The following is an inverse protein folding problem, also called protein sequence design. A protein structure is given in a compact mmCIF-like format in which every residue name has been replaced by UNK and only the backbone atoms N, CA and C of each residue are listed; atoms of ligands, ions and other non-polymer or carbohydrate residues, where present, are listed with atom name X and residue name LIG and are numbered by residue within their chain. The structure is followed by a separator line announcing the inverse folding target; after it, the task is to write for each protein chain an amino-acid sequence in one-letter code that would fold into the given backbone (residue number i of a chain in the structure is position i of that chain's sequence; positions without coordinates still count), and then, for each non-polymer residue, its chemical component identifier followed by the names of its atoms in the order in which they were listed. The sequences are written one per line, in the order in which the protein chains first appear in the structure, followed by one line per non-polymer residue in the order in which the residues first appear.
data_IF_106100579008
#
_entry.id   IF_106100579008
#
_cell.length_a   1.000
_cell.length_b   1.000
_cell.length_c   1.000
_cell.angle_alpha   90.00
_cell.angle_beta   90.00
_cell.angle_gamma   90.00
#
_symmetry.space_group_name_H-M   'P 1'
#
loop_
_entity.id
_entity.type
_entity.pdbx_description
1 polymer ?
#
# COMPACT_ATOMS: atom_id res chain seq x y z
N UNK A 1 30.22 -16.31 7.42
CA UNK A 1 29.44 -15.98 6.64
C UNK A 1 29.68 -17.05 5.43
N UNK A 2 27.71 -17.87 5.37
CA UNK A 2 27.25 -18.70 5.08
C UNK A 2 26.43 -17.62 3.44
N UNK A 3 26.73 -17.18 2.61
CA UNK A 3 26.02 -16.73 1.71
C UNK A 3 25.42 -17.78 1.45
N UNK A 4 23.76 -17.05 0.47
CA UNK A 4 22.92 -18.31 -0.05
C UNK A 4 23.34 -18.46 -1.20
N UNK A 5 22.85 -20.01 -1.80
CA UNK A 5 23.41 -20.42 -2.98
C UNK A 5 22.88 -19.73 -4.04
N UNK A 6 23.90 -19.33 -5.31
CA UNK A 6 23.06 -18.52 -5.87
C UNK A 6 22.24 -19.37 -6.86
N UNK A 7 22.24 -20.25 -6.81
CA UNK A 7 21.33 -20.97 -7.37
C UNK A 7 20.00 -21.97 -6.99
N UNK A 8 19.98 -21.15 -5.35
CA UNK A 8 18.89 -21.15 -4.27
C UNK A 8 17.95 -19.70 -5.14
N UNK A 9 18.70 -18.83 -5.19
CA UNK A 9 18.40 -17.74 -5.46
C UNK A 9 17.04 -17.31 -6.39
N UNK A 10 17.52 -18.05 -7.43
CA UNK A 10 17.04 -18.38 -9.00
C UNK A 10 16.21 -18.49 -9.01
N UNK A 11 15.39 -19.82 -7.83
CA UNK A 11 14.62 -20.75 -7.92
C UNK A 11 12.90 -20.10 -7.22
N UNK A 12 13.86 -19.18 -6.49
CA UNK A 12 12.45 -18.44 -5.87
C UNK A 12 11.24 -17.44 -6.41
N UNK A 13 10.31 -18.53 -7.52
CA UNK A 13 9.34 -17.86 -8.17
C UNK A 13 8.00 -17.76 -7.32
N UNK A 14 7.66 -16.46 -6.53
CA UNK A 14 6.44 -16.43 -5.74
C UNK A 14 5.66 -16.37 -6.83
N UNK A 15 4.94 -17.28 -7.64
CA UNK A 15 4.01 -17.59 -8.48
C UNK A 15 2.80 -17.45 -7.62
N UNK A 16 1.88 -15.98 -7.18
CA UNK A 16 1.08 -15.31 -6.34
C UNK A 16 -0.32 -16.36 -7.24
N UNK A 17 -0.75 -17.22 -5.71
CA UNK A 17 -2.60 -17.77 -6.35
C UNK A 17 -2.99 -17.11 -6.83
N UNK A 18 -3.64 -17.03 -7.84
CA UNK A 18 -4.90 -16.61 -8.44
C UNK A 18 -6.79 -16.50 -7.36
N UNK A 19 -5.89 -15.50 -7.26
CA UNK A 19 -7.49 -15.36 -6.08
C UNK A 19 -9.13 -15.67 -7.36
N UNK A 20 -9.69 -16.53 -6.37
CA UNK A 20 -11.18 -16.53 -6.84
C UNK A 20 -11.93 -15.53 -7.94
N UNK A 21 -12.58 -15.31 -8.73
CA UNK A 21 -13.31 -14.79 -9.45
C UNK A 21 -14.37 -13.99 -8.73
N UNK A 22 -14.37 -12.68 -8.01
CA UNK A 22 -15.64 -12.29 -7.61
C UNK A 22 -14.97 -12.00 -5.67
N UNK A 23 -13.61 -12.47 -5.63
CA UNK A 23 -12.85 -11.98 -3.96
C UNK A 23 -12.95 -10.49 -4.28
N UNK A 24 -13.11 -9.56 -3.55
CA UNK A 24 -12.96 -8.61 -3.45
C UNK A 24 -11.69 -7.89 -2.83
N UNK A 25 -10.57 -7.53 -3.50
CA UNK A 25 -9.25 -7.50 -3.10
C UNK A 25 -9.17 -6.51 -2.09
N UNK A 26 -8.99 -6.63 -0.71
CA UNK A 26 -8.08 -6.36 0.41
C UNK A 26 -6.52 -5.95 0.11
N UNK A 27 -6.16 -4.47 0.13
CA UNK A 27 -5.00 -4.24 0.03
C UNK A 27 -4.13 -4.10 1.11
N UNK A 28 -3.31 -4.57 1.62
CA UNK A 28 -3.01 -5.24 3.02
C UNK A 28 -1.56 -5.34 2.30
N UNK A 29 -0.16 -4.83 2.33
CA UNK A 29 0.95 -5.12 2.48
C UNK A 29 1.39 -5.24 3.42
N UNK A 30 2.22 -6.53 4.32
CA UNK A 30 2.31 -7.51 5.07
C UNK A 30 4.28 -7.97 5.12
N UNK A 31 4.53 -7.31 5.42
CA UNK A 31 6.26 -7.04 5.84
C UNK A 31 6.81 -6.65 7.31
N UNK A 32 7.56 -7.32 7.82
CA UNK A 32 8.44 -7.66 8.98
C UNK A 32 9.37 -6.39 8.87
N UNK A 33 9.59 -5.94 7.66
CA UNK A 33 11.23 -5.46 7.78
C UNK A 33 10.92 -3.62 7.12
N UNK A 34 9.44 -3.72 6.60
CA UNK A 34 8.78 -2.09 5.79
C UNK A 34 10.33 -1.43 5.14
N UNK A 35 9.23 -0.60 4.44
CA UNK A 35 9.97 0.21 3.58
C UNK A 35 10.47 1.14 4.15
N UNK A 36 11.64 2.12 3.94
CA UNK A 36 12.00 3.86 4.44
C UNK A 36 12.28 4.58 3.40
N UNK A 37 11.70 5.98 3.72
CA UNK A 37 12.57 6.86 2.60
C UNK A 37 13.69 7.58 2.98
N UNK A 38 13.84 7.70 1.69
CA UNK A 38 14.99 9.10 2.30
C UNK A 38 14.60 10.19 3.31
N UNK A 39 15.50 10.48 4.04
CA UNK A 39 15.48 11.85 5.10
C UNK A 39 14.30 13.07 4.65
N UNK A 40 14.81 13.21 3.43
CA UNK A 40 14.00 14.92 2.73
C UNK A 40 12.84 14.21 1.75
N UNK A 41 12.55 12.84 1.78
CA UNK A 41 11.36 12.37 0.90
C UNK A 41 9.83 12.16 1.81
N UNK A 42 9.54 13.48 2.47
CA UNK A 42 8.39 13.63 3.34
C UNK A 42 7.13 13.12 2.78
N UNK A 43 6.77 13.06 1.27
CA UNK A 43 5.48 12.80 0.20
C UNK A 43 5.76 11.87 -0.47
N UNK A 44 6.20 10.58 -0.21
CA UNK A 44 6.29 9.84 -1.07
C UNK A 44 5.37 9.22 -1.87
N UNK A 45 5.15 8.01 -3.29
CA UNK A 45 4.31 7.68 -3.88
C UNK A 45 4.92 6.67 -4.07
N UNK A 46 4.36 5.68 -3.43
CA UNK A 46 4.03 3.81 -3.65
C UNK A 46 2.85 3.33 -4.51
N UNK A 47 3.44 3.41 -5.52
CA UNK A 47 2.96 2.60 -7.01
C UNK A 47 2.74 1.10 -7.05
N UNK A 48 1.50 0.45 -7.00
CA UNK A 48 0.96 -0.63 -6.96
C UNK A 48 0.48 -0.74 -8.22
N UNK A 49 1.38 -1.86 -8.85
CA UNK A 49 0.68 -2.78 -10.46
C UNK A 49 0.14 -3.81 -9.69
N UNK A 50 -1.22 -4.27 -10.19
CA UNK A 50 -2.04 -5.44 -10.43
C UNK A 50 -1.79 -6.56 -11.63
N UNK A 51 -1.19 -7.65 -11.82
CA UNK A 51 -0.85 -8.59 -12.60
C UNK A 51 -2.55 -8.61 -13.37
N UNK A 52 -3.38 -8.33 -13.08
CA UNK A 52 -4.68 -8.52 -13.66
C UNK A 52 -5.80 -8.34 -13.26
N UNK A 53 -6.47 -6.52 -13.82
CA UNK A 53 -7.59 -6.04 -12.83
C UNK A 53 -8.31 -6.67 -11.96
N UNK A 54 -8.37 -6.06 -10.64
CA UNK A 54 -9.44 -6.09 -10.22
C UNK A 54 -10.22 -5.26 -9.35
N UNK A 55 -10.89 -5.01 -8.45
CA UNK A 55 -11.85 -4.66 -7.70
C UNK A 55 -10.75 -4.17 -5.81
N UNK A 56 -10.75 -3.31 -5.61
CA UNK A 56 -9.88 -2.98 -4.34
C UNK A 56 -11.18 -2.50 -3.35
N UNK A 57 -10.92 -2.98 -2.55
CA UNK A 57 -12.07 -2.68 -1.31
C UNK A 57 -11.94 -1.83 -0.47
N UNK A 58 -10.52 -2.27 -0.03
CA UNK A 58 -9.85 -0.93 1.07
C UNK A 58 -8.43 -0.68 0.69
N UNK A 59 -7.80 0.08 0.95
CA UNK A 59 -6.46 -0.09 1.64
C UNK A 59 -5.51 0.45 2.73
N UNK A 60 -5.04 0.17 3.33
CA UNK A 60 -4.22 0.07 4.47
C UNK A 60 -3.05 0.46 4.70
N UNK A 61 -2.29 1.05 5.54
CA UNK A 61 -1.13 0.85 5.68
C UNK A 61 -0.86 0.81 7.16
N UNK A 62 -0.45 -0.05 7.59
CA UNK A 62 0.00 -0.70 8.74
C UNK A 62 0.84 0.13 9.57
N UNK A 63 0.78 0.23 10.78
CA UNK A 63 1.79 0.47 11.87
C UNK A 63 2.40 -0.31 13.13
N UNK A 64 1.90 -0.77 13.12
CA UNK A 64 1.99 -2.26 14.37
C UNK A 64 2.88 -3.22 13.58
N UNK A 65 2.80 -3.60 12.30
CA UNK A 65 3.46 -4.14 11.87
C UNK A 65 5.31 -4.19 11.83
N UNK A 66 5.97 -3.17 11.98
CA UNK A 66 6.78 -2.68 11.97
C UNK A 66 7.43 -1.71 13.02
N UNK A 67 8.43 -1.41 13.57
CA UNK A 67 8.76 -0.75 14.64
C UNK A 67 8.71 0.67 14.81
N UNK A 68 9.27 1.38 13.32
CA UNK A 68 9.30 2.50 13.01
C UNK A 68 8.08 2.99 12.33
N UNK A 69 6.84 2.38 11.95
CA UNK A 69 5.57 2.74 11.69
C UNK A 69 5.35 4.05 11.62
N UNK A 70 5.22 5.22 10.74
CA UNK A 70 5.19 6.40 11.11
C UNK A 70 4.10 6.95 10.48
N UNK A 71 3.09 6.54 9.60
CA UNK A 71 2.25 6.98 8.63
C UNK A 71 1.02 7.33 8.68
N UNK A 72 0.62 8.73 9.13
CA UNK A 72 -0.33 9.22 9.95
C UNK A 72 -1.25 9.25 8.26
N UNK A 73 -1.15 9.48 7.30
CA UNK A 73 -2.51 9.84 6.57
C UNK A 73 -1.70 9.81 5.00
N UNK A 74 -2.61 9.22 4.40
CA UNK A 74 -2.53 9.06 2.76
C UNK A 74 -3.55 9.54 2.13
N UNK A 75 -3.08 9.59 0.49
CA UNK A 75 -3.86 9.54 -0.68
C UNK A 75 -3.96 8.42 -1.59
N UNK A 76 -4.96 8.24 -2.46
CA UNK A 76 -5.07 7.31 -3.03
C UNK A 76 -5.38 7.55 -4.59
N UNK A 77 -5.00 7.15 -5.77
CA UNK A 77 -5.06 7.42 -7.20
C UNK A 77 -5.10 5.86 -7.29
N UNK A 78 -6.54 6.04 -8.42
CA UNK A 78 -7.02 4.81 -8.96
C UNK A 78 -6.74 4.83 -10.29
N UNK A 79 -6.00 3.84 -10.79
CA UNK A 79 -5.85 3.70 -12.14
C UNK A 79 -6.74 2.67 -13.41
N UNK A 80 -7.14 2.25 -13.99
CA UNK A 80 -7.91 1.78 -15.39
C UNK A 80 -7.03 1.17 -15.76
N UNK A 81 -7.94 -0.27 -16.32
CA UNK A 81 -6.77 -1.19 -17.20
C UNK A 81 -6.08 -0.76 -18.61
N UNK A 82 -6.86 0.61 -18.81
CA UNK A 82 -6.46 1.46 -20.22
C UNK A 82 -5.30 2.49 -19.66
N UNK A 83 -4.91 2.74 -18.34
CA UNK A 83 -3.86 4.18 -17.64
C UNK A 83 -4.73 4.81 -17.26
N UNK A 84 -6.28 5.24 -16.89
CA UNK A 84 -7.04 6.56 -16.72
C UNK A 84 -7.24 7.02 -15.69
N UNK A 85 -7.38 7.93 -15.00
CA UNK A 85 -7.60 8.02 -13.51
C UNK A 85 -9.10 7.66 -13.40
N UNK A 86 -9.11 6.75 -12.57
CA UNK A 86 -10.61 6.36 -12.07
C UNK A 86 -11.26 7.75 -11.59
N UNK A 87 -10.68 8.32 -10.48
CA UNK A 87 -11.03 9.41 -9.39
C UNK A 87 -10.49 10.48 -9.96
N UNK A 88 -11.61 11.21 -10.23
CA UNK A 88 -11.01 12.61 -10.48
C UNK A 88 -10.28 13.48 -10.02
N UNK A 89 -10.10 13.48 -8.48
CA UNK A 89 -9.38 13.78 -7.23
C UNK A 89 -8.72 12.61 -6.47
N UNK A 90 -7.41 12.50 -5.80
CA UNK A 90 -7.04 11.87 -5.35
C UNK A 90 -8.11 11.11 -3.75
N UNK A 91 -8.23 9.91 -3.38
CA UNK A 91 -9.41 9.92 -2.04
C UNK A 91 -8.18 9.55 -1.01
N UNK A 92 -8.59 10.59 -0.01
CA UNK A 92 -7.67 10.94 1.29
C UNK A 92 -7.92 9.96 2.23
N UNK A 93 -7.42 9.22 2.72
CA UNK A 93 -7.64 8.21 4.01
C UNK A 93 -7.90 9.01 5.14
N UNK A 94 -8.91 8.15 6.18
CA UNK A 94 -8.36 8.09 7.88
C UNK A 94 -7.37 8.81 8.00
N UNK A 95 -7.66 9.53 9.14
CA UNK A 95 -6.24 10.16 9.77
C UNK A 95 -6.13 8.95 10.66
N UNK A 96 -4.88 8.18 11.19
CA UNK A 96 -4.49 7.62 12.09
C UNK A 96 -3.83 8.60 13.29
N UNK A 97 -4.52 7.54 14.42
CA UNK A 97 -3.83 8.51 16.03
C UNK A 97 -2.26 8.27 15.72
N UNK A 98 -1.86 9.75 16.16
CA UNK A 98 -0.45 10.11 16.41
C UNK A 98 0.17 8.64 17.46
N UNK A 99 -0.40 8.25 18.95
CA UNK A 99 -0.29 7.52 19.59
C UNK A 99 -0.76 5.88 19.68
N UNK A 100 -1.55 5.98 19.03
CA UNK A 100 -2.39 4.53 18.70
C UNK A 100 -2.16 4.01 17.44
N UNK A 101 -0.73 3.06 17.58
CA UNK A 101 -0.28 1.77 15.96
C UNK A 101 -1.35 1.13 15.85
N UNK A 102 -1.85 0.61 16.45
CA UNK A 102 -3.47 -0.66 16.04
C UNK A 102 -4.52 0.59 15.36
N UNK A 103 -4.56 1.62 15.32
CA UNK A 103 -5.66 2.05 14.38
C UNK A 103 -4.76 2.66 13.06
N UNK A 104 -4.11 1.84 12.08
CA UNK A 104 -3.43 2.53 10.88
C UNK A 104 -4.90 3.53 10.16
N UNK A 105 -3.59 4.47 9.20
CA UNK A 105 -4.24 4.83 8.32
C UNK A 105 -5.18 3.99 6.96
N UNK A 106 -6.22 3.76 6.95
CA UNK A 106 -7.24 3.41 5.95
C UNK A 106 -8.10 4.03 5.10
N UNK A 107 -8.33 3.85 3.72
CA UNK A 107 -9.26 3.96 2.97
C UNK A 107 -10.05 2.53 2.81
N UNK A 108 -11.41 2.90 3.00
CA UNK A 108 -12.43 1.79 2.90
C UNK A 108 -13.23 2.09 1.65
N UNK A 109 -14.57 0.78 2.06
CA UNK A 109 -15.25 0.86 0.74
C UNK A 109 -16.36 1.40 0.80
N UNK A 110 -16.81 2.57 1.66
CA UNK A 110 -17.38 3.55 1.54
C UNK A 110 -16.76 4.98 0.75
N UNK A 111 -15.74 4.90 0.94
CA UNK A 111 -14.69 6.20 0.09
C UNK A 111 -13.66 5.57 -1.19
N UNK A 112 -13.86 4.06 -1.26
CA UNK A 112 -13.22 4.05 -2.60
C UNK A 112 -14.44 3.32 -4.09
N UNK A 113 -14.48 3.59 -4.96
CA UNK A 113 -15.83 2.89 -6.03
C UNK A 113 -15.76 1.72 -6.26
N UNK A 114 -16.58 0.90 -5.84
CA UNK A 114 -16.01 -0.30 -5.48
C UNK A 114 -16.22 -1.13 -6.74
N UNK A 115 -16.64 -1.17 -7.46
CA UNK A 115 -17.26 -1.67 -9.09
C UNK A 115 -16.52 -1.69 -10.03
N UNK A 116 -15.08 -0.64 -9.82
CA UNK A 116 -14.43 -0.73 -11.45
C UNK A 116 -13.25 -1.14 -11.05
N UNK A 117 -13.03 -2.40 -11.87
CA UNK A 117 -11.66 -3.13 -12.12
C UNK A 117 -10.19 -1.58 -12.14
N UNK A 118 -9.22 -1.98 -11.53
CA UNK A 118 -8.89 -1.29 -11.12
C UNK A 118 -6.68 -1.88 -11.97
N UNK A 119 -5.94 -1.22 -12.67
CA UNK A 119 -5.03 -1.80 -12.97
C UNK A 119 -3.70 -1.92 -12.07
N UNK A 120 -4.27 -0.34 -11.64
CA UNK A 120 -2.74 0.26 -10.90
C UNK A 120 -3.38 1.51 -10.04
N UNK A 121 -2.91 1.28 -8.45
CA UNK A 121 -2.70 2.17 -7.35
C UNK A 121 -1.83 3.03 -6.89
N UNK A 122 -2.05 4.25 -7.13
CA UNK A 122 -0.50 5.14 -6.27
C UNK A 122 -1.06 5.57 -4.76
N UNK A 123 -0.08 5.32 -3.98
CA UNK A 123 -0.56 5.42 -2.65
C UNK A 123 0.21 6.85 -2.08
N UNK A 124 -0.09 8.05 -1.94
CA UNK A 124 0.35 9.02 -2.12
C UNK A 124 0.83 9.53 -0.23
N UNK A 125 1.49 9.41 0.28
CA UNK A 125 2.19 9.67 1.83
C UNK A 125 1.71 11.27 2.23
N UNK A 126 0.55 12.12 3.11
CA UNK A 126 0.81 13.28 3.31
C UNK A 126 1.21 13.61 4.74
N UNK A 127 1.37 12.61 5.24
CA UNK A 127 1.58 13.26 6.47
C UNK A 127 2.45 11.79 7.42
N UNK A 128 2.82 12.04 8.42
CA UNK A 128 3.66 11.41 9.01
C UNK A 128 3.28 11.83 10.76
N UNK A 129 3.30 10.37 11.80
CA UNK A 129 2.65 11.30 12.93
C UNK A 129 4.01 11.87 13.73
N UNK A 130 5.24 11.64 13.25
CA UNK A 130 6.52 12.79 13.61
C UNK A 130 7.05 13.67 12.92
N UNK A 131 6.49 13.84 11.36
CA UNK A 131 6.40 15.14 10.94
C UNK A 131 7.69 14.79 9.63
N UNK A 132 8.60 13.61 9.93
CA UNK A 132 9.88 12.71 9.48
C UNK A 132 9.25 11.59 8.45
N UNK A 133 10.19 11.74 7.41
CA UNK A 133 10.04 10.98 5.82
C UNK A 133 9.44 9.72 6.32
N UNK A 134 8.46 9.00 5.58
CA UNK A 134 7.54 7.93 5.93
C UNK A 134 8.73 6.60 6.14
N UNK A 135 8.53 5.83 7.03
CA UNK A 135 9.19 4.91 7.83
C UNK A 135 8.44 3.57 7.76
N UNK A 136 8.67 2.24 7.70
CA UNK A 136 8.29 0.80 8.07
C UNK A 136 6.62 0.71 7.48
N UNK A 137 6.74 2.04 6.14
CA UNK A 137 5.82 1.59 5.28
C UNK A 137 6.09 0.06 4.48
N UNK A 138 5.12 -0.68 4.82
CA UNK A 138 4.78 -1.91 4.34
C UNK A 138 4.22 -2.04 3.02
#
# INVERSE_FOLDING_TARGET
MQAVDEAVSKNIIVTPNPLPIGENIKFQPISRQGVSFGGNDRTPTITVSFGKPAEVHSVTLPRDHTPNGNVQQFEVTFYSPDGNKINGKPFVSNASPNEDKTKPAELDSSQIPSNTPVSRVDITIVSTTDGESPKGVV
#
